data_IF_758685053175
#
_entry.id   IF_758685053175
#
_cell.length_a   1.000
_cell.length_b   1.000
_cell.length_c   1.000
_cell.angle_alpha   90.00
_cell.angle_beta   90.00
_cell.angle_gamma   90.00
#
_symmetry.space_group_name_H-M   'P 1'
#
loop_
_entity.id
_entity.type
_entity.pdbx_description
1 polymer ?
#
# COMPACT_ATOMS: atom_id res chain seq x y z
N UNK A 1 12.44 -13.88 17.96
CA UNK A 1 12.79 -13.74 16.18
C UNK A 1 11.56 -12.83 15.67
N UNK A 2 11.94 -11.68 14.76
CA UNK A 2 11.09 -10.91 14.30
C UNK A 2 10.63 -11.90 12.65
N UNK A 3 9.57 -11.22 12.16
CA UNK A 3 8.99 -11.68 10.85
C UNK A 3 9.71 -11.84 9.94
N UNK A 4 10.56 -10.23 9.90
CA UNK A 4 11.48 -10.50 8.77
C UNK A 4 12.81 -11.26 9.16
N UNK A 5 12.79 -11.87 10.02
CA UNK A 5 14.52 -13.17 10.09
C UNK A 5 13.57 -13.98 9.79
N UNK A 6 12.69 -14.18 9.38
CA UNK A 6 11.68 -15.71 9.12
C UNK A 6 12.06 -15.74 7.54
N UNK A 7 11.82 -14.51 7.36
CA UNK A 7 11.09 -14.20 5.48
C UNK A 7 12.78 -14.88 5.34
N UNK A 8 13.74 -13.71 5.32
CA UNK A 8 15.22 -14.20 5.13
C UNK A 8 15.58 -15.69 5.48
N UNK A 9 15.65 -16.14 6.39
CA UNK A 9 15.75 -17.79 6.53
C UNK A 9 15.27 -18.36 5.08
N UNK A 10 13.92 -18.32 5.12
CA UNK A 10 13.45 -18.91 4.46
C UNK A 10 13.56 -18.72 3.00
N UNK A 11 14.19 -17.73 2.74
CA UNK A 11 14.90 -17.11 1.27
C UNK A 11 16.18 -17.83 0.99
N UNK A 12 16.82 -17.71 2.11
CA UNK A 12 18.20 -18.76 2.39
C UNK A 12 18.25 -20.03 2.45
N UNK A 13 17.13 -20.51 2.49
CA UNK A 13 17.01 -21.90 2.25
C UNK A 13 16.44 -22.12 1.25
N UNK A 14 16.19 -21.49 0.56
CA UNK A 14 15.69 -21.68 -1.08
C UNK A 14 16.73 -21.48 -1.88
N UNK A 15 17.73 -21.02 -1.76
CA UNK A 15 19.11 -20.82 -2.23
C UNK A 15 20.71 -21.28 -1.91
N UNK A 16 20.54 -22.22 -1.74
CA UNK A 16 21.65 -23.37 -0.99
C UNK A 16 22.60 -22.35 -0.69
N UNK A 17 22.12 -21.95 0.58
CA UNK A 17 23.74 -21.41 1.49
C UNK A 17 23.78 -19.62 1.32
N UNK A 18 23.48 -19.38 0.10
CA UNK A 18 23.61 -17.35 0.56
C UNK A 18 22.96 -16.38 1.49
N UNK A 19 23.62 -15.95 1.58
CA UNK A 19 23.05 -14.98 2.60
C UNK A 19 22.67 -14.07 2.18
N UNK A 20 21.62 -13.65 1.66
CA UNK A 20 20.38 -12.37 1.30
C UNK A 20 20.08 -11.67 2.89
N UNK A 21 21.35 -11.33 3.41
CA UNK A 21 21.62 -10.70 4.49
C UNK A 21 20.94 -9.15 5.31
N UNK A 22 19.75 -9.16 4.80
CA UNK A 22 19.27 -7.84 5.09
C UNK A 22 17.53 -8.32 5.61
N UNK A 23 17.61 -7.88 7.41
CA UNK A 23 16.61 -7.89 8.03
C UNK A 23 15.05 -7.71 7.28
N UNK A 24 14.84 -7.18 6.29
CA UNK A 24 13.92 -6.34 5.50
C UNK A 24 13.70 -7.23 4.23
N UNK A 25 14.95 -8.55 3.64
CA UNK A 25 14.45 -9.59 2.82
C UNK A 25 14.86 -8.62 1.43
N UNK A 26 15.47 -7.78 0.84
CA UNK A 26 15.28 -7.43 0.28
C UNK A 26 16.64 -7.36 -0.60
N UNK A 27 17.03 -7.33 -1.97
CA UNK A 27 17.98 -7.58 -2.62
C UNK A 27 18.39 -6.42 -3.54
N UNK A 28 19.48 -5.58 -3.52
CA UNK A 28 19.65 -4.57 -4.10
C UNK A 28 20.45 -5.19 -5.51
N UNK A 29 20.02 -4.88 -6.70
CA UNK A 29 20.80 -5.35 -7.60
C UNK A 29 20.08 -5.17 -8.80
N UNK A 30 21.28 -5.00 -10.50
CA UNK A 30 20.48 -4.91 -11.62
C UNK A 30 19.40 -6.51 -11.78
N UNK A 31 18.21 -5.95 -12.25
CA UNK A 31 17.13 -7.03 -12.77
C UNK A 31 17.41 -8.11 -13.51
N UNK A 32 18.27 -7.59 -14.56
CA UNK A 32 18.59 -8.19 -15.64
C UNK A 32 19.77 -9.48 -15.43
N UNK A 33 20.49 -9.12 -14.48
CA UNK A 33 21.94 -9.93 -14.08
C UNK A 33 21.31 -11.14 -13.27
N UNK A 34 20.39 -10.22 -12.09
CA UNK A 34 19.67 -11.36 -11.01
C UNK A 34 18.60 -12.17 -11.71
N UNK A 35 18.31 -12.04 -13.03
CA UNK A 35 17.46 -12.87 -13.47
C UNK A 35 18.14 -14.43 -14.44
N UNK A 36 19.00 -13.34 -14.89
CA UNK A 36 20.32 -14.54 -15.68
C UNK A 36 20.46 -15.40 -14.72
N UNK A 37 21.30 -15.25 -13.62
CA UNK A 37 22.08 -15.88 -12.35
C UNK A 37 21.05 -16.89 -12.11
N UNK A 38 19.49 -16.58 -11.60
CA UNK A 38 18.37 -17.35 -11.44
C UNK A 38 17.81 -18.80 -12.52
N UNK A 39 17.80 -18.14 -13.97
CA UNK A 39 18.07 -18.68 -14.78
C UNK A 39 18.37 -19.87 -14.88
N UNK A 40 19.98 -19.70 -14.58
CA UNK A 40 21.25 -20.69 -14.83
C UNK A 40 21.33 -21.72 -13.78
N UNK A 41 20.78 -21.00 -12.27
CA UNK A 41 20.79 -22.22 -11.46
C UNK A 41 19.54 -23.33 -11.48
N UNK A 42 18.68 -22.75 -12.05
CA UNK A 42 17.06 -23.48 -11.92
C UNK A 42 17.33 -24.54 -12.76
N UNK A 43 16.89 -26.11 -12.14
CA UNK A 43 16.89 -27.52 -12.49
C UNK A 43 15.86 -27.23 -13.87
N UNK A 44 14.68 -26.56 -14.00
CA UNK A 44 13.74 -27.17 -14.96
C UNK A 44 13.87 -25.43 -15.80
N UNK A 45 12.81 -25.49 -16.42
CA UNK A 45 12.03 -24.33 -16.92
C UNK A 45 11.38 -23.08 -15.89
N UNK A 46 11.78 -21.97 -16.18
CA UNK A 46 11.51 -20.91 -15.35
C UNK A 46 10.51 -19.78 -15.94
N UNK A 47 9.23 -19.85 -15.33
CA UNK A 47 8.40 -18.85 -15.72
C UNK A 47 8.45 -17.57 -16.01
N UNK A 48 8.66 -16.65 -16.98
CA UNK A 48 8.89 -15.14 -16.76
C UNK A 48 7.48 -14.52 -16.56
N UNK A 49 7.17 -13.70 -15.53
CA UNK A 49 5.91 -12.77 -16.10
C UNK A 49 6.17 -11.71 -16.14
N UNK A 50 5.06 -10.99 -16.64
CA UNK A 50 5.18 -9.50 -16.84
C UNK A 50 4.29 -8.71 -17.30
N UNK A 51 3.75 -7.53 -16.90
CA UNK A 51 2.92 -6.41 -17.85
C UNK A 51 3.32 -5.94 -19.31
N UNK A 52 2.63 -4.84 -19.55
CA UNK A 52 3.52 -4.77 -21.18
C UNK A 52 4.38 -3.98 -20.85
N UNK A 53 4.23 -2.88 -19.77
CA UNK A 53 5.39 -1.95 -19.28
C UNK A 53 6.24 -2.55 -18.58
N UNK A 54 6.41 -4.11 -18.33
CA UNK A 54 7.37 -4.26 -17.37
C UNK A 54 8.54 -5.20 -18.34
N UNK A 55 7.63 -5.67 -19.66
CA UNK A 55 8.32 -7.09 -20.19
C UNK A 55 9.78 -6.59 -21.07
N UNK A 56 10.20 -5.37 -20.77
CA UNK A 56 11.88 -5.27 -21.13
C UNK A 56 12.33 -5.57 -20.46
N UNK A 57 11.95 -5.63 -18.68
CA UNK A 57 12.95 -6.78 -17.53
C UNK A 57 13.34 -8.22 -17.70
N UNK A 58 13.14 -8.25 -18.85
CA UNK A 58 13.61 -10.08 -19.18
C UNK A 58 14.10 -9.93 -20.46
N UNK A 59 14.40 -9.24 -21.12
CA UNK A 59 14.33 -8.94 -22.57
C UNK A 59 15.58 -9.61 -23.26
N UNK A 60 16.65 -9.84 -22.20
CA UNK A 60 17.99 -10.56 -22.30
C UNK A 60 17.67 -11.98 -22.30
N UNK A 61 17.10 -12.47 -21.31
CA UNK A 61 16.36 -13.99 -21.43
C UNK A 61 15.46 -14.75 -21.70
N UNK A 62 14.70 -14.04 -22.32
CA UNK A 62 13.57 -14.32 -22.89
C UNK A 62 13.16 -14.98 -23.95
N UNK A 63 14.83 -15.21 -25.02
CA UNK A 63 14.79 -16.43 -26.14
C UNK A 63 15.71 -17.22 -25.10
N UNK A 64 15.90 -17.39 -24.07
CA UNK A 64 16.27 -18.84 -23.60
C UNK A 64 15.89 -20.10 -23.54
N UNK A 65 16.22 -21.34 -24.02
CA UNK A 65 15.51 -22.52 -24.03
C UNK A 65 14.63 -22.80 -22.91
N UNK A 66 14.94 -22.63 -21.74
CA UNK A 66 14.29 -22.99 -20.93
C UNK A 66 13.42 -21.26 -19.72
N UNK A 67 13.75 -20.57 -20.81
CA UNK A 67 12.33 -19.52 -20.21
C UNK A 67 11.21 -19.72 -21.03
N UNK A 68 9.98 -19.39 -20.40
CA UNK A 68 8.72 -19.35 -20.75
C UNK A 68 8.36 -18.17 -20.17
N UNK A 69 8.00 -16.97 -21.23
CA UNK A 69 7.75 -15.76 -21.42
C UNK A 69 6.34 -15.84 -21.25
N UNK A 70 5.48 -15.26 -20.03
CA UNK A 70 3.69 -14.38 -20.39
C UNK A 70 3.69 -12.95 -20.01
N UNK A 71 2.67 -12.11 -20.84
CA UNK A 71 2.45 -11.18 -20.69
C UNK A 71 1.28 -11.21 -19.86
N UNK A 72 1.00 -10.97 -18.35
CA UNK A 72 0.01 -11.01 -17.55
C UNK A 72 -0.97 -9.87 -18.40
N UNK A 73 -2.23 -10.10 -18.44
CA UNK A 73 -3.00 -9.25 -19.14
C UNK A 73 -4.22 -9.27 -18.09
N UNK A 74 -4.37 -9.49 -16.68
CA UNK A 74 -5.59 -8.96 -15.59
C UNK A 74 -6.46 -10.36 -15.29
N UNK A 75 -5.99 -11.63 -16.08
CA UNK A 75 -5.97 -13.30 -15.48
C UNK A 75 -5.42 -13.89 -15.25
N UNK A 76 -5.50 -14.73 -14.42
CA UNK A 76 -4.14 -15.64 -13.84
C UNK A 76 -4.77 -17.20 -14.54
N UNK A 77 -5.82 -17.68 -15.10
CA UNK A 77 -6.21 -18.30 -15.70
C UNK A 77 -4.88 -18.87 -16.27
N UNK A 78 -4.65 -18.05 -17.54
CA UNK A 78 -3.36 -18.74 -18.02
C UNK A 78 -2.12 -19.04 -17.92
N UNK A 79 -1.67 -18.99 -16.70
CA UNK A 79 -0.63 -19.35 -16.12
C UNK A 79 -0.70 -20.75 -15.91
N UNK A 80 -2.25 -21.39 -14.87
CA UNK A 80 -1.84 -22.25 -15.09
C UNK A 80 -2.05 -23.52 -16.23
N UNK A 81 -2.09 -22.92 -17.29
CA UNK A 81 -1.69 -23.63 -18.54
C UNK A 81 -0.60 -24.03 -19.32
N UNK A 82 0.73 -23.47 -17.62
CA UNK A 82 1.87 -23.65 -18.02
C UNK A 82 2.15 -25.34 -18.05
N UNK A 83 3.16 -25.62 -18.64
CA UNK A 83 3.93 -27.13 -18.29
C UNK A 83 4.28 -27.37 -16.85
N UNK A 84 3.96 -28.77 -16.22
CA UNK A 84 4.84 -29.00 -15.44
C UNK A 84 6.14 -29.08 -14.99
N UNK A 85 6.80 -28.67 -15.87
CA UNK A 85 7.70 -28.24 -15.98
C UNK A 85 9.02 -27.10 -15.21
N UNK A 86 7.75 -26.34 -15.21
CA UNK A 86 8.09 -25.02 -14.65
C UNK A 86 8.91 -25.10 -13.25
N UNK A 87 9.71 -24.80 -12.94
CA UNK A 87 10.97 -25.02 -11.31
C UNK A 87 10.77 -23.84 -10.52
N UNK A 88 10.28 -22.45 -11.46
CA UNK A 88 10.57 -21.22 -10.74
C UNK A 88 10.39 -20.22 -11.56
N UNK A 89 9.79 -18.98 -10.62
CA UNK A 89 8.89 -18.29 -11.33
C UNK A 89 9.60 -17.03 -11.10
N UNK A 90 9.92 -15.98 -12.10
CA UNK A 90 10.21 -14.38 -12.07
C UNK A 90 9.29 -13.79 -12.42
N UNK A 91 9.03 -12.39 -11.99
CA UNK A 91 8.13 -11.64 -11.99
C UNK A 91 8.20 -10.06 -11.90
N UNK A 92 8.34 -9.51 -12.79
CA UNK A 92 7.97 -7.99 -13.18
C UNK A 92 7.06 -7.58 -13.40
N UNK A 93 6.65 -6.12 -12.37
CA UNK A 93 5.84 -5.43 -12.68
C UNK A 93 4.88 -4.89 -11.32
N UNK A 94 3.57 -4.60 -12.06
CA UNK A 94 2.52 -3.60 -10.46
C UNK A 94 1.84 -5.12 -9.85
N UNK A 95 1.28 -4.86 -8.63
CA UNK A 95 0.95 -5.42 -7.97
C UNK A 95 0.25 -6.60 -8.33
N UNK A 96 -0.92 -6.58 -9.33
CA UNK A 96 -1.54 -7.52 -9.72
C UNK A 96 -0.42 -8.53 -10.31
N UNK A 97 0.42 -7.87 -11.25
CA UNK A 97 1.46 -9.22 -11.81
C UNK A 97 2.11 -9.71 -10.99
N UNK A 98 2.65 -9.11 -9.88
CA UNK A 98 3.30 -10.09 -8.77
C UNK A 98 2.50 -10.71 -8.12
N UNK A 99 0.96 -10.39 -7.59
CA UNK A 99 0.14 -11.44 -7.07
C UNK A 99 -0.47 -12.84 -8.03
N UNK A 100 -0.22 -12.74 -9.17
CA UNK A 100 -0.38 -13.87 -10.08
C UNK A 100 0.31 -14.50 -10.32
N UNK A 101 1.86 -14.04 -10.01
CA UNK A 101 3.02 -14.74 -10.10
C UNK A 101 2.99 -15.61 -9.33
N UNK A 102 3.74 -14.92 -7.57
CA UNK A 102 3.00 -15.55 -6.28
C UNK A 102 2.35 -16.58 -6.32
N UNK A 103 1.20 -16.66 -6.73
CA UNK A 103 -0.23 -17.32 -6.33
C UNK A 103 0.27 -18.68 -7.60
N UNK A 104 0.54 -18.47 -8.40
CA UNK A 104 1.28 -19.42 -9.48
C UNK A 104 2.28 -20.28 -8.41
N UNK A 105 3.19 -19.73 -7.95
CA UNK A 105 4.21 -20.28 -7.28
C UNK A 105 3.99 -20.91 -6.05
N UNK A 106 3.05 -20.36 -5.19
CA UNK A 106 2.08 -21.07 -4.48
C UNK A 106 1.01 -22.35 -4.60
N UNK A 107 0.44 -22.16 -5.78
CA UNK A 107 -0.04 -23.49 -5.89
C UNK A 107 0.64 -24.58 -6.61
N UNK A 108 1.85 -24.04 -7.02
CA UNK A 108 3.14 -25.37 -7.37
C UNK A 108 3.41 -25.93 -6.33
N UNK A 109 3.88 -25.32 -5.24
CA UNK A 109 5.08 -25.28 -4.66
C UNK A 109 6.24 -24.85 -4.93
N UNK A 110 6.52 -24.04 -5.29
CA UNK A 110 7.91 -23.72 -6.97
C UNK A 110 8.57 -22.78 -6.01
N UNK A 111 9.95 -22.10 -6.09
CA UNK A 111 10.32 -20.52 -5.36
C UNK A 111 9.40 -19.57 -6.28
N UNK A 112 9.67 -18.27 -5.78
CA UNK A 112 9.37 -17.20 -6.81
C UNK A 112 10.48 -16.02 -6.70
N UNK A 113 10.90 -15.25 -7.18
CA UNK A 113 11.58 -13.87 -7.24
C UNK A 113 10.45 -12.92 -8.01
N UNK A 114 10.49 -11.81 -7.41
CA UNK A 114 9.62 -10.46 -7.58
C UNK A 114 10.45 -9.60 -8.25
N UNK A 115 10.61 -8.74 -8.79
CA UNK A 115 11.06 -7.22 -9.81
C UNK A 115 10.04 -6.04 -9.21
N UNK A 116 9.73 -5.75 -8.60
CA UNK A 116 8.57 -4.83 -8.35
C UNK A 116 8.98 -3.39 -8.95
N UNK A 117 7.90 -3.37 -9.99
CA UNK A 117 7.83 -1.78 -10.94
C UNK A 117 7.97 -0.39 -10.25
N UNK A 118 7.46 -1.01 -8.81
CA UNK A 118 6.94 0.75 -8.12
C UNK A 118 7.70 0.60 -6.82
N UNK A 119 8.11 1.41 -6.78
CA UNK A 119 8.75 1.94 -5.02
C UNK A 119 7.86 1.80 -3.76
N UNK A 120 7.09 1.72 -3.85
CA UNK A 120 5.85 0.96 -3.13
C UNK A 120 5.93 -0.24 -2.47
N UNK A 121 6.49 -0.91 -3.42
CA UNK A 121 6.82 -2.03 -2.68
C UNK A 121 5.46 -3.39 -2.84
N UNK A 122 4.56 -2.71 -3.28
CA UNK A 122 3.10 -3.47 -3.77
C UNK A 122 2.94 -4.64 -3.79
N UNK A 123 2.54 -5.76 -3.88
CA UNK A 123 2.21 -7.16 -4.41
C UNK A 123 3.60 -7.91 -4.07
N UNK A 124 4.83 -7.17 -3.59
CA UNK A 124 5.60 -8.26 -2.94
C UNK A 124 5.83 -8.96 -1.48
N UNK A 125 5.20 -8.50 -0.33
CA UNK A 125 5.14 -8.14 0.60
C UNK A 125 3.83 -9.35 1.53
N UNK A 126 2.75 -8.90 0.86
CA UNK A 126 1.47 -9.27 1.25
C UNK A 126 1.68 -11.22 1.68
N UNK A 127 0.61 -11.48 2.38
CA UNK A 127 0.25 -12.67 2.50
C UNK A 127 -0.91 -13.56 1.85
N UNK A 128 -1.75 -12.58 1.55
CA UNK A 128 -3.09 -12.68 0.51
C UNK A 128 -2.89 -11.43 -0.70
N UNK A 129 -3.90 -11.94 -1.93
CA UNK A 129 -4.07 -11.12 -2.23
C UNK A 129 -5.01 -10.90 -3.22
N UNK A 130 -6.25 -9.95 -4.25
CA UNK A 130 -7.15 -10.18 -5.21
C UNK A 130 -6.88 -10.64 -6.04
N UNK A 131 -6.76 -11.37 -6.73
CA UNK A 131 -6.76 -11.69 -8.05
C UNK A 131 -8.03 -11.71 -9.44
N UNK A 132 -8.18 -11.74 -10.14
CA UNK A 132 -8.94 -12.24 -11.32
C UNK A 132 -9.01 -13.69 -11.99
N UNK A 133 -9.51 -14.60 -11.62
CA UNK A 133 -9.54 -16.03 -11.84
C UNK A 133 -10.79 -16.26 -12.67
N UNK A 134 -10.68 -16.52 -13.92
CA UNK A 134 -12.18 -16.75 -15.03
C UNK A 134 -13.22 -15.38 -14.48
N UNK A 135 -12.80 -14.25 -14.66
CA UNK A 135 -13.32 -12.99 -14.51
C UNK A 135 -14.13 -12.95 -13.22
N UNK A 136 -13.86 -13.50 -12.30
CA UNK A 136 -14.02 -12.94 -10.81
C UNK A 136 -13.05 -12.77 -9.93
N UNK A 137 -13.25 -11.76 -8.87
CA UNK A 137 -12.39 -11.32 -8.17
C UNK A 137 -12.04 -12.57 -6.88
N UNK A 138 -11.11 -12.93 -6.26
CA UNK A 138 -11.07 -14.02 -5.59
C UNK A 138 -9.42 -13.77 -4.71
N UNK A 139 -9.97 -13.74 -3.41
CA UNK A 139 -8.55 -13.72 -2.58
C UNK A 139 -8.30 -15.14 -2.47
N UNK A 140 -6.86 -14.81 -2.24
CA UNK A 140 -5.83 -16.16 -2.90
C UNK A 140 -4.36 -15.84 -1.91
N UNK A 141 -4.15 -17.08 -1.18
CA UNK A 141 -3.07 -17.08 -0.31
C UNK A 141 -1.25 -16.64 -1.38
N UNK A 142 -0.21 -16.29 -1.06
CA UNK A 142 0.77 -15.74 -2.11
C UNK A 142 2.08 -16.47 -1.23
N UNK A 143 2.94 -16.73 -2.59
CA UNK A 143 4.37 -17.73 -1.99
C UNK A 143 4.88 -16.54 -1.52
N UNK A 144 5.62 -17.22 0.03
CA UNK A 144 7.02 -15.64 -0.05
C UNK A 144 7.51 -16.17 -1.38
N UNK A 145 8.82 -14.91 -1.45
CA UNK A 145 9.74 -14.62 -3.01
C UNK A 145 10.40 -13.89 -2.05
N UNK A 146 12.08 -13.98 -3.05
CA UNK A 146 12.95 -13.01 -3.36
C UNK A 146 12.19 -11.82 -3.63
N UNK A 147 12.54 -10.79 -2.96
CA UNK A 147 12.21 -9.15 -3.63
C UNK A 147 13.75 -8.76 -3.76
N UNK A 148 13.63 -8.32 -5.42
CA UNK A 148 14.77 -7.38 -5.80
C UNK A 148 14.61 -6.68 -6.68
N UNK A 149 15.53 -5.19 -6.28
CA UNK A 149 15.23 -3.83 -6.62
C UNK A 149 16.27 -3.73 -7.08
N UNK A 150 15.86 -3.26 -8.47
CA UNK A 150 17.06 -2.54 -9.57
C UNK A 150 16.37 -0.82 -8.97
N UNK A 151 17.85 -0.42 -8.56
CA UNK A 151 17.21 1.40 -8.13
C UNK A 151 17.12 2.34 -9.27
N UNK A 152 18.28 1.74 -10.34
CA UNK A 152 18.18 2.59 -11.99
C UNK A 152 16.99 2.20 -12.51
N UNK A 153 15.61 1.54 -12.28
CA UNK A 153 14.46 0.85 -12.86
C UNK A 153 13.54 1.87 -12.33
N UNK A 154 13.82 1.95 -10.79
CA UNK A 154 12.67 2.35 -10.29
C UNK A 154 13.15 4.11 -9.87
N UNK A 155 13.68 4.93 -11.26
CA UNK A 155 14.05 6.07 -10.91
C UNK A 155 12.63 7.03 -10.74
N UNK A 156 11.71 6.95 -11.66
CA UNK A 156 10.39 7.23 -11.96
C UNK A 156 9.20 6.86 -10.73
N UNK A 157 9.51 5.73 -9.95
CA UNK A 157 8.54 5.51 -9.22
C UNK A 157 9.03 6.00 -7.52
N UNK A 158 9.94 6.59 -7.38
CA UNK A 158 10.58 7.12 -5.91
C UNK A 158 9.48 7.94 -5.51
N UNK A 159 9.10 8.99 -5.65
CA UNK A 159 7.88 10.15 -5.80
C UNK A 159 6.61 9.31 -5.17
N UNK A 160 6.09 8.11 -5.82
CA UNK A 160 5.07 7.59 -5.01
C UNK A 160 5.97 6.69 -3.73
N UNK A 161 6.99 6.06 -3.90
CA UNK A 161 7.50 5.43 -2.35
C UNK A 161 7.93 6.02 -1.69
N UNK A 162 8.14 6.94 -1.56
CA UNK A 162 8.49 8.66 -0.65
C UNK A 162 6.77 8.38 -0.19
N UNK A 163 6.07 9.31 -0.87
CA UNK A 163 4.41 9.24 -0.43
C UNK A 163 4.02 8.84 0.05
N UNK A 164 4.23 7.25 -0.08
CA UNK A 164 3.62 5.80 0.77
C UNK A 164 4.39 6.33 1.88
N UNK A 165 5.46 6.22 2.32
CA UNK A 165 6.14 6.61 3.75
C UNK A 165 5.48 7.74 5.02
N UNK A 166 5.16 8.82 4.04
CA UNK A 166 4.19 10.04 4.62
C UNK A 166 2.71 9.62 4.66
N UNK A 167 2.20 8.52 3.58
CA UNK A 167 0.85 7.76 4.35
C UNK A 167 0.88 6.90 5.61
N UNK A 168 1.81 5.69 5.35
CA UNK A 168 2.28 5.00 7.07
C UNK A 168 2.72 6.09 8.18
N UNK A 169 3.06 6.99 7.77
CA UNK A 169 3.21 8.10 8.96
C UNK A 169 2.05 8.65 9.71
N UNK A 170 0.95 8.75 8.25
CA UNK A 170 -0.26 9.80 8.78
C UNK A 170 -0.92 8.00 9.18
N UNK A 171 -1.44 7.14 9.30
CA UNK A 171 -1.85 6.08 9.34
C UNK A 171 -1.81 5.71 10.75
N UNK A 172 -0.73 5.90 11.67
CA UNK A 172 0.21 5.50 12.64
C UNK A 172 -0.88 6.83 13.45
N UNK A 173 -1.03 8.62 13.09
CA UNK A 173 -1.81 9.40 13.65
C UNK A 173 -3.25 9.14 13.84
N UNK A 174 -3.69 8.33 12.55
CA UNK A 174 -4.92 7.86 12.45
C UNK A 174 -5.70 6.57 13.48
N UNK A 175 -4.46 5.83 13.80
CA UNK A 175 -4.74 4.38 14.63
C UNK A 175 -4.79 5.09 16.09
N UNK A 176 -3.90 6.47 16.64
CA UNK A 176 -3.87 6.83 18.01
C UNK A 176 -4.86 7.85 18.11
N UNK A 177 -5.27 8.09 17.24
CA UNK A 177 -6.49 9.28 16.91
C UNK A 177 -7.73 8.48 17.31
N UNK A 178 -8.08 7.34 16.39
CA UNK A 178 -9.49 6.60 16.45
C UNK A 178 -9.20 5.60 17.87
N UNK A 179 -7.88 5.49 18.45
CA UNK A 179 -7.81 4.86 19.67
C UNK A 179 -8.86 5.64 20.67
N UNK A 180 -7.59 6.69 20.53
CA UNK A 180 -8.76 8.04 21.79
C UNK A 180 -9.96 8.25 21.50
N UNK A 181 -10.80 8.25 20.56
CA UNK A 181 -12.19 7.97 20.32
C UNK A 181 -13.18 6.68 20.87
N UNK A 182 -11.89 5.60 21.50
CA UNK A 182 -12.42 3.79 21.77
C UNK A 182 -12.88 3.03 20.26
N UNK A 183 -11.90 3.62 19.30
CA UNK A 183 -12.14 2.87 18.44
C UNK A 183 -10.49 1.88 17.62
N UNK A 184 -10.44 0.70 18.10
CA UNK A 184 -9.35 -0.16 17.92
C UNK A 184 -8.54 0.35 18.93
N UNK A 185 -7.36 -0.38 18.78
CA UNK A 185 -6.29 -0.80 19.75
C UNK A 185 -5.20 0.57 19.18
N UNK A 186 -4.64 0.59 20.07
CA UNK A 186 -3.68 1.85 19.86
C UNK A 186 -2.78 0.98 19.30
N UNK A 187 -2.28 2.24 18.20
CA UNK A 187 -0.80 2.15 17.37
C UNK A 187 0.95 2.19 18.31
N UNK A 188 1.45 1.08 18.03
CA UNK A 188 2.85 1.44 17.96
C UNK A 188 3.52 2.47 17.78
N UNK A 189 4.35 2.81 18.30
CA UNK A 189 5.14 4.02 18.11
C UNK A 189 6.09 3.80 16.10
N UNK A 190 6.06 4.93 15.34
CA UNK A 190 6.77 4.02 14.00
C UNK A 190 8.15 4.64 14.47
N UNK A 191 9.09 4.08 13.61
CA UNK A 191 10.46 3.96 13.46
C UNK A 191 10.30 5.60 12.80
N UNK A 192 11.66 6.49 13.17
CA UNK A 192 12.12 7.90 12.48
C UNK A 192 12.05 7.54 11.12
N UNK A 193 11.75 8.43 10.24
CA UNK A 193 11.50 8.94 8.67
C UNK A 193 12.82 8.81 8.29
N UNK A 194 12.96 8.23 7.19
CA UNK A 194 14.60 8.12 7.05
C UNK A 194 14.85 9.84 6.16
N UNK A 195 15.65 9.99 6.44
CA UNK A 195 16.45 11.34 6.06
C UNK A 195 17.01 11.20 4.41
N UNK A 196 17.23 10.05 3.82
CA UNK A 196 17.88 10.28 2.71
C UNK A 196 17.12 9.22 1.72
N UNK A 197 18.38 8.19 0.82
CA UNK A 197 18.38 7.76 0.00
C UNK A 197 17.22 6.82 -0.51
N UNK A 198 18.08 6.05 -1.80
CA UNK A 198 16.30 5.57 -2.46
C UNK A 198 15.89 4.18 -2.31
N UNK A 199 17.64 3.76 -1.52
CA UNK A 199 17.64 2.58 -1.11
C UNK A 199 16.87 2.56 0.63
N UNK A 200 17.14 3.58 1.22
CA UNK A 200 16.42 3.83 2.83
C UNK A 200 14.81 4.07 2.13
N UNK A 201 14.60 4.58 1.27
CA UNK A 201 12.96 4.38 0.76
C UNK A 201 12.11 2.37 0.48
N UNK A 202 13.41 2.37 -0.01
CA UNK A 202 12.62 0.99 -0.45
C UNK A 202 12.89 0.28 1.20
N UNK A 203 13.82 0.36 1.62
CA UNK A 203 13.91 -0.63 2.76
C UNK A 203 12.78 -0.07 4.15
N UNK A 204 12.50 1.01 4.28
CA UNK A 204 11.50 1.58 4.95
C UNK A 204 10.13 1.40 4.37
N UNK A 205 9.93 1.28 2.92
CA UNK A 205 8.66 0.71 2.27
C UNK A 205 8.66 -0.93 2.78
N UNK A 206 9.12 -1.72 2.56
CA UNK A 206 9.58 -3.00 2.87
C UNK A 206 9.26 -3.04 4.10
N UNK A 207 10.20 -2.62 5.31
CA UNK A 207 9.18 -2.67 6.98
C UNK A 207 7.72 -2.02 7.26
N UNK A 208 7.32 -1.10 6.07
CA UNK A 208 5.87 -0.78 6.13
C UNK A 208 5.33 -2.43 5.73
N UNK A 209 5.55 -2.85 4.38
CA UNK A 209 4.63 -3.54 4.24
C UNK A 209 4.66 -5.16 4.92
N UNK A 210 6.16 -5.00 5.45
CA UNK A 210 5.94 -6.00 6.49
C UNK A 210 5.01 -6.27 7.99
N UNK A 211 5.06 -4.81 8.13
CA UNK A 211 3.89 -4.22 9.05
C UNK A 211 2.65 -4.68 9.13
N UNK A 212 2.02 -4.22 7.99
CA UNK A 212 0.61 -3.87 7.68
C UNK A 212 0.17 -5.54 7.09
N UNK A 213 0.79 -6.50 7.54
CA UNK A 213 0.71 -7.77 7.60
C UNK A 213 -0.41 -7.79 8.64
N UNK A 214 -0.39 -7.08 9.42
CA UNK A 214 -0.38 -7.46 11.27
C UNK A 214 -1.20 -5.91 11.83
N UNK A 215 -1.15 -5.43 10.89
CA UNK A 215 -1.69 -3.80 11.14
C UNK A 215 -2.73 -3.21 10.20
N UNK A 216 -3.80 -2.58 10.72
CA UNK A 216 -4.90 -1.96 9.51
C UNK A 216 -3.62 -0.92 8.88
N UNK A 217 -4.51 -1.13 7.34
CA UNK A 217 -3.83 0.11 6.38
C UNK A 217 -4.87 0.83 6.52
N UNK A 218 -3.44 2.52 6.96
CA UNK A 218 -5.00 3.54 6.91
C UNK A 218 -5.43 4.15 6.02
N UNK A 219 -6.58 5.45 6.24
CA UNK A 219 -7.28 5.40 4.66
C UNK A 219 -6.82 5.89 3.88
N UNK A 220 -5.29 6.55 4.17
CA UNK A 220 -4.75 6.99 2.83
C UNK A 220 -4.00 6.12 1.95
N UNK A 221 -3.54 4.74 1.84
CA UNK A 221 -4.04 3.81 1.14
C UNK A 221 -4.92 3.70 0.50
N UNK A 222 -6.38 3.73 0.82
CA UNK A 222 -7.79 3.62 0.09
C UNK A 222 -7.74 4.78 -0.92
N UNK A 223 -7.73 6.00 -0.15
CA UNK A 223 -7.78 7.22 -1.14
C UNK A 223 -6.92 7.20 -2.27
N UNK A 224 -5.72 6.88 -1.68
CA UNK A 224 -4.35 6.69 -3.12
C UNK A 224 -4.62 6.00 -4.22
N UNK A 225 -5.57 4.79 -3.89
CA UNK A 225 -5.73 3.86 -4.36
C UNK A 225 -6.94 4.21 -5.66
N UNK A 226 -7.99 4.98 -4.76
CA UNK A 226 -9.20 5.75 -5.46
C UNK A 226 -8.75 6.86 -6.46
N UNK A 227 -7.87 7.40 -6.03
CA UNK A 227 -7.02 8.57 -6.61
C UNK A 227 -5.79 7.95 -7.92
N UNK A 228 -5.25 6.76 -7.77
CA UNK A 228 -4.47 6.06 -8.78
C UNK A 228 -5.69 5.46 -9.99
N UNK A 229 -6.75 4.89 -9.61
CA UNK A 229 -7.83 4.34 -10.27
C UNK A 229 -8.65 5.91 -11.38
N UNK A 230 -8.18 6.90 -10.63
CA UNK A 230 -8.63 8.18 -11.75
C UNK A 230 -7.25 8.62 -12.50
N UNK A 231 -6.19 8.13 -12.75
CA UNK A 231 -5.39 8.70 -13.24
C UNK A 231 -4.67 9.99 -12.85
N UNK A 232 -4.60 9.78 -11.61
CA UNK A 232 -3.92 10.76 -10.48
C UNK A 232 -2.63 11.26 -10.78
N UNK A 233 -1.58 11.54 -10.68
CA UNK A 233 -0.17 12.19 -10.56
C UNK A 233 0.06 11.42 -9.17
N UNK A 234 0.93 11.01 -8.42
CA UNK A 234 1.51 10.74 -7.64
C UNK A 234 0.50 10.52 -6.49
N UNK A 235 -0.57 9.52 -6.39
CA UNK A 235 -1.94 9.70 -5.82
C UNK A 235 -1.84 9.52 -4.59
N UNK A 236 -0.48 8.65 -3.97
CA UNK A 236 0.07 8.56 -2.19
C UNK A 236 -0.11 10.12 -1.93
N UNK A 237 0.28 11.40 -2.04
CA UNK A 237 0.82 12.94 -2.59
C UNK A 237 -0.35 13.42 -2.34
N UNK A 238 -0.95 13.20 -3.08
CA UNK A 238 -2.50 13.77 -3.25
C UNK A 238 -3.19 13.17 -2.10
N UNK A 239 -3.31 11.79 -1.46
CA UNK A 239 -4.00 11.45 -0.57
C UNK A 239 -3.57 12.01 0.59
N UNK A 240 -1.92 12.15 1.04
CA UNK A 240 -1.57 13.09 1.93
C UNK A 240 -2.18 14.15 2.13
N UNK A 241 -1.83 15.02 0.82
CA UNK A 241 -2.07 16.54 1.67
C UNK A 241 -3.67 17.00 1.94
N UNK A 242 -4.48 15.77 1.21
CA UNK A 242 -6.02 15.86 1.49
C UNK A 242 -6.87 15.83 2.66
N UNK A 243 -6.00 14.42 3.32
CA UNK A 243 -5.85 13.96 4.50
C UNK A 243 -5.22 14.53 5.61
N UNK A 244 -4.09 15.19 5.80
CA UNK A 244 -3.45 16.39 6.59
C UNK A 244 -4.76 17.45 6.78
N UNK A 245 -4.84 18.34 5.55
CA UNK A 245 -5.99 18.99 5.73
C UNK A 245 -7.21 18.86 6.66
N UNK A 246 -7.80 18.15 6.05
CA UNK A 246 -8.88 17.41 6.82
C UNK A 246 -8.87 17.10 8.31
N UNK A 247 -7.60 16.53 8.78
CA UNK A 247 -7.03 16.51 9.86
C UNK A 247 -6.69 17.53 10.87
N UNK A 248 -6.13 18.47 10.13
CA UNK A 248 -6.08 19.80 10.76
C UNK A 248 -7.09 20.82 10.77
N UNK A 249 -8.11 20.59 9.63
CA UNK A 249 -9.50 21.52 10.12
C UNK A 249 -10.37 20.41 10.84
N UNK A 250 -10.37 19.39 11.36
CA UNK A 250 -11.24 18.53 12.22
C UNK A 250 -10.66 18.90 13.59
N UNK A 251 -9.12 18.61 13.95
CA UNK A 251 -9.06 19.05 15.26
C UNK A 251 -8.82 19.94 15.47
N UNK A 252 -8.52 21.64 14.53
CA UNK A 252 -8.52 22.98 14.92
C UNK A 252 -10.10 23.50 15.32
N UNK A 253 -10.83 23.27 14.55
CA UNK A 253 -12.20 23.89 13.99
C UNK A 253 -13.52 22.42 14.22
N UNK A 254 -13.21 21.55 14.10
CA UNK A 254 -14.68 20.52 14.54
C UNK A 254 -15.12 20.82 15.93
N UNK A 255 -16.48 20.81 15.56
CA UNK A 255 -17.52 21.12 17.24
C UNK A 255 -18.61 19.90 16.90
N UNK A 256 -18.51 19.37 17.76
CA UNK A 256 -19.80 18.04 18.16
C UNK A 256 -20.94 18.80 17.66
N UNK A 257 -21.82 18.17 17.25
CA UNK A 257 -23.16 18.63 16.75
C UNK A 257 -24.24 18.28 18.14
N UNK A 258 -25.08 19.27 19.17
CA UNK A 258 -25.67 19.01 20.25
C UNK A 258 -26.56 17.70 20.40
N UNK A 259 -27.24 17.32 19.00
CA UNK A 259 -28.44 17.07 18.76
C UNK A 259 -28.29 15.93 17.62
N UNK A 260 -27.09 15.31 17.00
CA UNK A 260 -27.20 14.49 15.85
C UNK A 260 -27.48 13.16 15.85
N UNK A 261 -28.19 12.60 15.63
CA UNK A 261 -28.50 11.41 15.15
C UNK A 261 -28.75 11.16 13.46
N UNK A 262 -27.26 11.05 12.93
CA UNK A 262 -27.13 11.01 11.39
C UNK A 262 -28.46 10.05 10.79
N UNK A 263 -29.21 10.76 9.63
CA UNK A 263 -29.99 9.84 9.51
C UNK A 263 -29.12 9.04 8.11
N UNK A 264 -28.39 8.17 8.32
CA UNK A 264 -27.32 7.19 7.50
C UNK A 264 -28.23 6.83 6.29
N UNK A 265 -29.81 6.82 6.48
CA UNK A 265 -30.45 6.00 5.55
C UNK A 265 -30.78 6.90 4.40
N UNK A 266 -31.24 7.84 5.01
CA UNK A 266 -32.14 9.49 3.72
C UNK A 266 -30.06 9.58 3.28
N UNK A 267 -28.94 9.86 3.78
CA UNK A 267 -27.86 9.66 3.22
C UNK A 267 -27.25 8.60 2.17
N UNK A 268 -27.73 7.43 2.58
CA UNK A 268 -27.44 6.35 1.51
C UNK A 268 -27.98 6.28 0.01
N UNK A 269 -29.63 6.55 0.15
CA UNK A 269 -30.37 6.66 -0.40
C UNK A 269 -29.75 7.99 -1.70
N UNK A 270 -29.63 9.03 -0.72
CA UNK A 270 -29.23 10.17 -1.73
C UNK A 270 -27.81 9.97 -2.85
N UNK A 271 -26.92 9.58 -2.20
CA UNK A 271 -25.35 9.00 -2.44
C UNK A 271 -25.40 7.56 -3.49
N UNK A 272 -27.05 6.88 -3.49
CA UNK A 272 -27.39 5.97 -4.64
C UNK A 272 -26.44 4.90 -4.30
N UNK A 273 -25.87 4.52 -2.88
CA UNK A 273 -24.96 3.86 -2.34
C UNK A 273 -25.62 2.60 -1.23
N UNK A 274 -25.26 1.70 -1.57
CA UNK A 274 -25.40 0.14 0.31
C UNK A 274 -24.88 1.11 1.04
N UNK A 275 -25.13 1.66 1.79
CA UNK A 275 -24.56 2.17 3.16
C UNK A 275 -24.27 0.84 4.23
N UNK A 276 -22.84 0.84 4.44
CA UNK A 276 -22.84 -0.19 5.68
C UNK A 276 -22.71 0.44 6.73
N UNK A 277 -23.92 0.28 7.35
CA UNK A 277 -24.52 0.74 9.03
C UNK A 277 -23.39 0.47 10.32
N UNK A 278 -22.25 -0.86 10.08
CA UNK A 278 -21.43 -0.88 10.86
C UNK A 278 -20.52 -0.14 11.48
N UNK A 279 -20.86 0.93 10.57
CA UNK A 279 -19.58 2.15 10.99
C UNK A 279 -20.36 3.20 11.83
N UNK A 280 -21.87 2.72 11.86
CA UNK A 280 -22.86 4.09 12.53
C UNK A 280 -22.73 4.26 14.21
N UNK A 281 -22.32 4.94 14.89
CA UNK A 281 -22.29 5.18 16.26
C UNK A 281 -23.54 5.01 16.89
N UNK A 282 -23.93 4.26 17.77
CA UNK A 282 -24.97 4.76 19.19
C UNK A 282 -24.82 6.12 19.41
N UNK A 283 -25.76 6.75 19.93
CA UNK A 283 -25.82 7.72 20.32
C UNK A 283 -25.26 7.68 21.74
N UNK A 284 -25.11 6.65 22.46
CA UNK A 284 -24.00 6.19 23.41
C UNK A 284 -22.42 6.55 23.01
N UNK A 285 -21.96 6.03 22.12
CA UNK A 285 -20.60 5.96 21.31
C UNK A 285 -20.03 7.32 20.58
N UNK A 286 -21.91 8.08 20.13
CA UNK A 286 -21.37 9.85 19.64
C UNK A 286 -21.42 10.91 20.80
N UNK A 287 -21.65 9.93 21.99
CA UNK A 287 -21.29 11.38 23.34
C UNK A 287 -20.10 10.98 23.54
N UNK A 288 -19.69 9.98 23.92
CA UNK A 288 -18.44 9.58 24.26
C UNK A 288 -17.40 9.94 23.33
N UNK A 289 -17.29 9.71 21.96
CA UNK A 289 -16.41 10.30 20.62
C UNK A 289 -16.72 12.18 21.14
N UNK A 290 -17.62 12.73 21.47
CA UNK A 290 -17.47 13.90 21.37
C UNK A 290 -17.14 14.25 22.82
N UNK A 291 -16.97 13.45 23.79
CA UNK A 291 -16.43 14.19 24.98
C UNK A 291 -14.56 13.86 25.03
N UNK A 292 -14.01 12.78 24.30
CA UNK A 292 -13.15 12.48 23.86
C UNK A 292 -12.32 13.33 22.75
N UNK A 293 -12.75 13.83 21.99
CA UNK A 293 -12.58 15.17 20.85
C UNK A 293 -11.85 16.35 22.07
N UNK A 294 -12.78 16.67 22.96
CA UNK A 294 -12.56 17.95 23.74
C UNK A 294 -11.11 17.37 24.52
N UNK A 295 -11.11 16.30 25.19
CA UNK A 295 -9.54 15.94 25.99
C UNK A 295 -8.83 16.17 25.04
N UNK A 296 -8.65 15.63 23.52
CA UNK A 296 -7.35 15.82 23.04
C UNK A 296 -7.32 16.37 21.52
N UNK A 297 -8.01 16.91 21.39
CA UNK A 297 -8.22 17.98 20.74
C UNK A 297 -6.83 19.02 20.44
N UNK A 298 -6.44 19.46 21.41
CA UNK A 298 -5.18 20.39 21.46
C UNK A 298 -3.66 19.49 21.35
N UNK A 299 -3.74 17.97 21.36
CA UNK A 299 -2.75 17.05 21.28
C UNK A 299 -2.53 17.07 20.01
N UNK A 300 -3.95 16.59 19.51
CA UNK A 300 -4.01 16.57 17.62
C UNK A 300 -3.71 17.44 16.96
N UNK A 301 -4.66 18.60 17.08
CA UNK A 301 -4.60 19.59 16.60
C UNK A 301 -3.09 20.01 16.06
N UNK A 302 -2.19 20.35 17.33
CA UNK A 302 -0.82 20.22 17.08
C UNK A 302 0.22 19.13 16.20
N UNK A 303 -0.05 18.12 16.39
CA UNK A 303 0.10 16.93 15.42
C UNK A 303 -0.19 17.26 13.73
N UNK A 304 -1.64 17.41 13.67
CA UNK A 304 -2.07 17.38 12.45
C UNK A 304 -1.39 18.54 11.76
N UNK A 305 -1.39 20.06 12.44
CA UNK A 305 -1.13 21.03 12.08
C UNK A 305 0.68 21.26 11.44
N UNK A 306 1.46 20.05 12.36
CA UNK A 306 3.11 19.99 11.72
C UNK A 306 3.03 19.31 10.16
N UNK A 307 2.23 18.06 10.40
CA UNK A 307 2.02 17.68 9.23
C UNK A 307 1.99 18.71 8.01
N UNK A 308 0.82 19.97 8.10
CA UNK A 308 0.87 20.58 7.42
C UNK A 308 1.57 21.40 6.85
N UNK A 309 2.83 22.20 7.88
CA UNK A 309 3.96 22.65 7.61
C UNK A 309 5.12 22.41 7.37
N UNK A 310 4.99 20.23 7.46
CA UNK A 310 6.14 19.95 6.54
C UNK A 310 5.77 19.78 5.07
N UNK A 311 4.97 19.91 4.48
CA UNK A 311 4.31 19.59 2.93
C UNK A 311 5.47 20.36 2.17
N UNK A 312 5.47 21.67 1.82
CA UNK A 312 6.61 22.20 1.21
C UNK A 312 7.98 21.60 1.38
N UNK A 313 8.33 21.28 2.26
CA UNK A 313 10.00 20.39 2.30
C UNK A 313 9.77 18.97 2.16
N UNK A 314 8.63 18.44 1.92
CA UNK A 314 8.09 17.33 1.35
C UNK A 314 8.17 17.59 -0.13
N UNK A 315 7.14 18.54 -0.85
CA UNK A 315 6.85 18.91 -1.95
C UNK A 315 8.34 19.06 -2.56
N UNK A 316 9.35 19.88 -2.19
CA UNK A 316 10.66 20.03 -2.88
C UNK A 316 11.22 18.93 -3.00
N UNK A 317 11.17 17.97 -2.02
CA UNK A 317 12.31 16.67 -2.14
C UNK A 317 11.38 15.66 -3.32
N UNK A 318 10.24 15.49 -3.05
CA UNK A 318 9.19 14.83 -4.31
C UNK A 318 9.36 15.20 -5.59
N UNK A 319 9.55 16.42 -5.94
CA UNK A 319 10.27 17.20 -6.82
C UNK A 319 11.66 16.81 -7.65
N UNK A 320 12.25 16.59 -6.77
CA UNK A 320 13.71 15.67 -7.52
C UNK A 320 13.40 14.78 -8.27
N UNK A 321 12.24 13.74 -8.27
CA UNK A 321 11.31 12.60 -8.72
C UNK A 321 10.42 12.94 -9.86
N UNK A 322 9.79 13.66 -9.38
CA UNK A 322 8.62 14.13 -9.87
C UNK A 322 7.90 15.12 -9.56
N UNK A 323 7.13 16.13 -11.00
CA UNK A 323 6.53 17.16 -10.79
C UNK A 323 5.09 17.56 -9.70
N UNK A 324 5.31 17.75 -8.38
CA UNK A 324 4.20 17.78 -7.77
C UNK A 324 4.09 19.09 -7.44
N UNK A 325 2.63 19.04 -6.47
CA UNK A 325 2.01 20.40 -6.66
C UNK A 325 1.32 20.61 -4.95
N UNK A 326 1.57 21.70 -4.42
CA UNK A 326 0.94 21.51 -2.65
C UNK A 326 -0.83 21.93 -2.84
N UNK A 327 -1.19 21.57 -3.87
CA UNK A 327 -2.46 21.54 -3.68
C UNK A 327 -3.45 20.10 -3.99
N UNK A 328 -4.32 19.24 -3.36
CA UNK A 328 -4.77 18.04 -3.51
C UNK A 328 -5.61 17.71 -4.45
N UNK A 329 -5.74 18.64 -5.15
CA UNK A 329 -7.05 18.45 -6.21
C UNK A 329 -8.10 18.47 -5.76
N UNK A 330 -8.91 17.83 -6.96
CA UNK A 330 -10.95 17.60 -6.66
C UNK A 330 -10.33 16.87 -5.01
N UNK A 331 -11.23 17.11 -4.32
CA UNK A 331 -11.88 16.54 -2.93
C UNK A 331 -13.54 15.40 -3.29
N UNK A 332 -13.39 15.25 -4.03
CA UNK A 332 -14.93 14.36 -4.43
C UNK A 332 -14.33 12.96 -3.79
N UNK A 333 -13.14 12.52 -3.54
CA UNK A 333 -12.85 10.97 -3.53
C UNK A 333 -12.79 11.49 -1.48
N UNK A 334 -12.44 12.25 -1.24
CA UNK A 334 -12.29 12.13 0.23
C UNK A 334 -13.66 12.09 1.31
N UNK A 335 -14.28 13.11 0.30
CA UNK A 335 -16.21 13.06 0.79
C UNK A 335 -16.56 11.30 0.68
N UNK A 336 -16.10 10.92 -0.24
CA UNK A 336 -16.65 9.57 0.20
C UNK A 336 -16.03 8.73 0.43
N UNK A 337 -14.92 8.80 1.24
CA UNK A 337 -13.62 8.13 1.78
C UNK A 337 -14.38 7.31 3.09
N UNK A 338 -15.10 7.70 3.81
CA UNK A 338 -16.20 6.95 5.11
C UNK A 338 -17.32 6.17 4.47
N UNK A 339 -17.27 5.92 2.84
CA UNK A 339 -18.03 4.41 2.71
C UNK A 339 -17.25 3.42 2.27
N UNK A 340 -15.97 3.96 2.37
CA UNK A 340 -14.86 2.73 1.99
C UNK A 340 -14.01 2.25 3.31
N UNK A 341 -14.43 3.08 4.27
CA UNK A 341 -14.01 3.14 5.16
C UNK A 341 -14.91 3.70 6.57
N UNK A 342 -15.54 2.54 6.69
CA UNK A 342 -16.70 3.33 8.03
C UNK A 342 -16.33 3.37 9.32
N UNK A 343 -15.21 2.42 9.89
CA UNK A 343 -14.61 2.73 11.18
C UNK A 343 -13.24 3.73 10.99
N UNK A 344 -12.78 4.11 9.87
CA UNK A 344 -11.88 4.90 9.33
C UNK A 344 -12.04 6.52 10.21
N UNK A 345 -11.23 7.29 11.07
CA UNK A 345 -11.07 8.68 11.12
C UNK A 345 -11.63 9.58 10.35
N UNK A 346 -12.05 9.65 9.08
CA UNK A 346 -12.92 10.01 8.00
C UNK A 346 -13.93 10.07 8.66
N UNK A 347 -14.15 8.80 8.88
CA UNK A 347 -16.17 8.42 9.46
C UNK A 347 -16.50 9.02 10.80
N UNK A 348 -15.53 8.93 11.80
CA UNK A 348 -15.60 10.09 12.72
C UNK A 348 -15.96 11.58 12.46
N UNK A 349 -14.74 12.21 11.00
CA UNK A 349 -15.38 13.32 11.02
C UNK A 349 -16.40 13.83 10.23
N UNK A 350 -16.71 12.83 9.72
CA UNK A 350 -18.46 13.35 9.11
C UNK A 350 -19.39 13.39 10.26
N UNK A 351 -19.01 12.60 10.91
CA UNK A 351 -20.10 12.06 11.84
C UNK A 351 -19.98 13.67 12.83
N UNK A 352 -19.34 14.10 12.80
CA UNK A 352 -19.46 15.81 13.71
C UNK A 352 -19.62 16.35 12.50
N UNK A 353 -20.14 16.45 11.02
CA UNK A 353 -20.39 17.17 10.10
C UNK A 353 -19.59 18.27 9.29
N UNK A 354 -17.98 17.87 9.55
CA UNK A 354 -17.61 19.01 9.21
C UNK A 354 -17.40 18.35 7.54
N UNK A 355 -17.08 17.44 7.09
CA UNK A 355 -17.02 17.12 6.15
C UNK A 355 -18.60 17.40 4.42
N UNK A 356 -19.64 17.95 5.16
CA UNK A 356 -20.65 18.82 4.65
C UNK A 356 -20.46 19.87 4.15
N UNK A 357 -19.47 20.65 4.65
CA UNK A 357 -19.49 22.25 4.49
C UNK A 357 -18.65 22.52 4.21
N UNK A 358 -17.63 22.38 4.42
CA UNK A 358 -15.99 23.07 4.57
C UNK A 358 -14.83 22.63 3.82
N UNK A 359 -15.02 21.48 2.86
CA UNK A 359 -14.02 20.82 1.99
C UNK A 359 -14.21 21.55 0.30
#
# INVERSE_FOLDING_TARGET
MGLADRTVRKMNSAFDGEDYGSEDGLIFCETEADARERLSRSAGKVLLVSDETACSAFAAIASHPRALSVVFDGDCLPLFSMPDGVSYVLASGGSEVLHAARYFAEVRGIGCTVYPALATLEGAYELKGTLQLGGERTQVPLAECSVVCDVQRLKGAFARGYARLLLTRLANFETRALSAFGIGQGAEPLPSFPETGEEDILRENANARLRERFAPVGEGATLAKLLDACGKPVPEWQAYLQLTSLYAAFFEKGKPRRYFTPDYRARAERAGTDYNLAGVPTAEEYVFRAMALERVRARFAREALSFVKEREAHCEKLSAWEQVSLHGGDLTFLKRLPEYEPHGLSAVIRDFGLMEWEL
#
